data_IF_838806854734
#
_entry.id   IF_838806854734
#
_cell.length_a   1.000
_cell.length_b   1.000
_cell.length_c   1.000
_cell.angle_alpha   90.00
_cell.angle_beta   90.00
_cell.angle_gamma   90.00
#
_symmetry.space_group_name_H-M   'P 1'
#
loop_
_entity.id
_entity.type
_entity.pdbx_description
1 polymer ?
#
# COMPACT_ATOMS: atom_id res chain seq x y z
N UNK A 1 -18.38 0.45 9.43
CA UNK A 1 -18.48 -1.04 9.92
C UNK A 1 -17.85 -1.57 10.98
N UNK A 2 -15.96 -1.09 11.17
CA UNK A 2 -15.46 -2.07 12.05
C UNK A 2 -15.43 -1.86 13.53
N UNK A 3 -16.16 -0.66 13.66
CA UNK A 3 -16.28 -0.02 14.99
C UNK A 3 -17.54 -0.63 15.68
N UNK A 4 -18.46 -0.61 14.36
CA UNK A 4 -19.85 -1.49 14.53
C UNK A 4 -19.87 -2.47 15.21
N UNK A 5 -18.90 -3.59 14.24
CA UNK A 5 -18.69 -5.11 14.80
C UNK A 5 -17.40 -5.38 15.73
N UNK A 6 -17.12 -4.32 16.28
CA UNK A 6 -16.34 -4.14 17.83
C UNK A 6 -17.36 -4.08 18.48
N UNK A 7 -17.81 -3.09 18.86
CA UNK A 7 -18.81 -2.62 19.75
C UNK A 7 -19.87 -3.67 19.99
N UNK A 8 -20.64 -4.12 18.63
CA UNK A 8 -21.48 -4.89 18.94
C UNK A 8 -21.27 -6.65 19.46
N UNK A 9 -19.45 -6.90 18.77
CA UNK A 9 -19.14 -8.11 19.14
C UNK A 9 -18.08 -8.28 21.11
N UNK A 10 -18.27 -7.48 21.52
CA UNK A 10 -17.85 -6.49 23.19
C UNK A 10 -16.22 -7.17 22.92
N UNK A 11 -15.56 -6.90 21.54
CA UNK A 11 -14.20 -7.13 21.25
C UNK A 11 -13.19 -5.93 21.93
N UNK A 12 -12.42 -6.66 22.40
CA UNK A 12 -11.32 -5.69 22.84
C UNK A 12 -10.51 -4.89 21.69
N UNK A 13 -10.10 -3.20 21.52
CA UNK A 13 -9.66 -3.04 20.23
C UNK A 13 -8.74 -3.39 19.46
N UNK A 14 -7.51 -4.26 19.80
CA UNK A 14 -6.21 -4.82 19.43
C UNK A 14 -7.09 -6.40 18.78
N UNK A 15 -8.17 -6.91 18.86
CA UNK A 15 -8.67 -8.18 17.74
C UNK A 15 -9.56 -7.28 17.30
N UNK A 16 -9.77 -6.26 16.62
CA UNK A 16 -10.67 -5.79 15.48
C UNK A 16 -10.08 -5.05 14.40
N UNK A 17 -9.37 -5.24 13.55
CA UNK A 17 -8.57 -4.78 12.65
C UNK A 17 -9.38 -4.27 11.61
N UNK A 18 -9.44 -2.90 10.88
CA UNK A 18 -9.70 -2.62 8.94
C UNK A 18 -8.88 -2.70 8.73
N UNK A 19 -9.19 -3.09 7.52
CA UNK A 19 -7.92 -3.11 5.88
C UNK A 19 -8.17 -1.83 5.00
N UNK A 20 -8.06 -0.98 5.54
CA UNK A 20 -8.91 0.31 5.16
C UNK A 20 -7.78 0.61 4.25
N UNK A 21 -6.72 1.46 4.47
CA UNK A 21 -5.83 1.70 3.12
C UNK A 21 -5.02 0.90 2.92
N UNK A 22 -5.34 -0.55 3.02
CA UNK A 22 -4.16 -1.75 2.59
C UNK A 22 -4.17 -2.09 1.66
N UNK A 23 -5.02 -2.06 0.63
CA UNK A 23 -5.61 -2.52 -1.13
C UNK A 23 -4.79 -0.86 -1.63
N UNK A 24 -5.25 0.19 -1.38
CA UNK A 24 -5.09 1.69 -1.99
C UNK A 24 -3.59 1.99 -1.78
N UNK A 25 -3.29 1.83 -0.56
CA UNK A 25 -1.69 1.35 -0.32
C UNK A 25 -0.93 0.67 -1.56
N UNK A 26 -1.01 -0.60 -1.47
CA UNK A 26 -0.38 -1.25 -2.47
C UNK A 26 -0.64 -0.62 -3.92
N UNK A 27 -1.65 -0.11 -4.24
CA UNK A 27 -2.06 0.50 -5.76
C UNK A 27 -1.20 1.36 -5.71
N UNK A 28 -0.85 2.24 -4.72
CA UNK A 28 -0.39 3.70 -4.82
C UNK A 28 1.18 2.92 -5.28
N UNK A 29 1.68 1.95 -4.37
CA UNK A 29 3.08 1.24 -4.61
C UNK A 29 3.58 0.88 -6.09
N UNK A 30 2.26 -0.09 -6.67
CA UNK A 30 2.32 -0.57 -7.65
C UNK A 30 2.34 0.34 -8.77
N UNK A 31 1.71 1.50 -8.76
CA UNK A 31 1.80 2.37 -10.04
C UNK A 31 3.05 3.28 -9.85
N UNK A 32 3.63 3.55 -8.72
CA UNK A 32 4.77 4.24 -7.86
C UNK A 32 6.45 3.16 -8.65
N UNK A 33 6.05 2.21 -8.83
CA UNK A 33 7.04 1.20 -8.98
C UNK A 33 6.84 1.26 -10.65
N UNK A 34 5.84 0.78 -11.45
CA UNK A 34 5.80 1.13 -12.43
C UNK A 34 6.20 2.41 -13.40
N UNK A 35 5.89 3.47 -12.63
CA UNK A 35 6.56 4.51 -13.12
C UNK A 35 7.93 4.89 -13.10
N UNK A 36 8.50 4.60 -12.22
CA UNK A 36 10.10 4.27 -11.70
C UNK A 36 11.10 3.08 -12.79
N UNK A 37 9.69 2.60 -13.23
CA UNK A 37 10.32 0.80 -13.98
C UNK A 37 11.24 0.56 -12.29
N UNK A 38 11.25 0.26 -11.36
CA UNK A 38 11.58 -0.49 -10.33
C UNK A 38 10.75 -2.12 -9.77
N UNK A 39 11.23 -2.72 -8.84
CA UNK A 39 10.09 -3.77 -8.15
C UNK A 39 9.35 -3.10 -7.15
N UNK A 40 7.99 -3.27 -6.80
CA UNK A 40 7.71 -3.07 -5.84
C UNK A 40 7.91 -3.02 -4.15
N UNK A 41 8.74 -4.08 -4.13
CA UNK A 41 9.39 -3.81 -2.73
C UNK A 41 9.87 -2.71 -2.55
N UNK A 42 10.66 -2.43 -3.91
CA UNK A 42 11.90 -1.12 -3.52
C UNK A 42 11.01 0.03 -3.19
N UNK A 43 9.50 0.09 -3.32
CA UNK A 43 8.64 1.64 -3.01
C UNK A 43 8.02 1.04 -1.79
N UNK A 44 8.36 2.16 -0.72
CA UNK A 44 7.45 2.27 0.38
C UNK A 44 6.70 3.51 0.55
N UNK A 45 5.69 3.09 0.45
CA UNK A 45 4.59 4.58 0.42
C UNK A 45 3.04 3.86 0.61
N UNK A 46 2.31 4.54 1.37
CA UNK A 46 1.07 4.15 2.32
C UNK A 46 0.13 5.59 1.76
N UNK A 47 -1.27 5.33 2.20
CA UNK A 47 -2.18 5.87 2.28
C UNK A 47 -2.90 5.75 3.55
N UNK A 48 -3.35 7.20 4.77
CA UNK A 48 -3.89 7.10 5.46
C UNK A 48 -5.50 7.64 5.08
N UNK A 49 -6.09 7.60 6.16
CA UNK A 49 -8.03 8.30 6.43
C UNK A 49 -8.75 7.36 5.89
N UNK A 50 -10.10 7.39 5.97
CA UNK A 50 -11.26 7.04 5.86
C UNK A 50 -11.20 6.15 4.27
N UNK A 51 -11.49 4.84 4.14
CA UNK A 51 -11.83 4.26 2.58
C UNK A 51 -12.98 4.68 1.92
N UNK A 52 -12.08 5.52 0.54
CA UNK A 52 -12.91 5.91 -0.16
C UNK A 52 -12.59 7.53 -0.26
N UNK A 53 -12.95 8.60 -0.55
CA UNK A 53 -12.51 9.73 -0.92
C UNK A 53 -11.84 10.49 -0.38
N UNK A 54 -11.80 10.13 1.18
CA UNK A 54 -10.92 10.43 2.13
C UNK A 54 -9.68 10.26 2.38
N UNK A 55 -9.35 9.31 1.57
CA UNK A 55 -8.29 8.62 1.58
C UNK A 55 -7.10 9.88 1.25
N UNK A 56 -5.78 9.72 2.26
CA UNK A 56 -4.84 10.59 1.62
C UNK A 56 -3.74 10.24 1.94
N UNK A 57 -2.83 10.32 0.52
CA UNK A 57 -1.07 9.50 -0.12
C UNK A 57 -0.57 10.64 0.95
N UNK A 58 0.32 9.80 1.81
CA UNK A 58 1.56 10.24 2.49
C UNK A 58 2.66 10.44 1.69
N UNK A 59 2.71 11.47 0.61
CA UNK A 59 3.89 11.84 -0.31
C UNK A 59 5.30 11.97 0.40
N UNK A 60 5.16 13.40 1.39
CA UNK A 60 6.61 13.02 2.47
C UNK A 60 7.46 11.83 2.76
N UNK A 61 6.58 10.73 3.06
CA UNK A 61 6.86 9.47 4.04
C UNK A 61 6.72 8.06 2.95
N UNK A 62 7.08 8.59 1.55
CA UNK A 62 6.89 7.79 0.21
C UNK A 62 8.24 7.83 -0.08
N UNK A 63 8.95 6.48 -0.49
CA UNK A 63 10.41 6.29 -0.71
C UNK A 63 10.29 5.90 -1.63
N UNK A 64 11.10 5.51 -2.90
CA UNK A 64 11.22 4.79 -4.21
C UNK A 64 13.25 4.64 -4.01
N UNK A 65 13.53 3.33 -3.63
CA UNK A 65 14.64 2.73 -3.98
C UNK A 65 15.35 2.35 -5.23
N UNK A 66 16.25 3.10 -5.70
CA UNK A 66 16.85 2.60 -7.11
C UNK A 66 17.66 1.45 -6.80
N UNK A 67 17.48 0.39 -6.96
CA UNK A 67 18.33 -0.77 -6.40
C UNK A 67 18.90 -1.32 -7.98
N UNK A 68 20.00 -1.50 -8.88
CA UNK A 68 20.53 -2.04 -9.86
C UNK A 68 20.20 -3.18 -9.78
N UNK A 69 19.06 -3.84 -9.33
CA UNK A 69 19.10 -5.89 -9.14
C UNK A 69 18.63 -6.03 -11.12
N UNK A 70 19.74 -6.60 -11.79
CA UNK A 70 19.32 -6.95 -13.22
C UNK A 70 18.28 -7.63 -13.59
N UNK A 71 17.84 -8.62 -12.22
CA UNK A 71 16.06 -9.37 -12.50
C UNK A 71 15.38 -8.85 -13.03
N UNK A 72 15.30 -7.49 -12.59
CA UNK A 72 13.53 -7.19 -13.26
C UNK A 72 13.77 -6.52 -14.15
N UNK A 73 15.36 -6.39 -15.52
CA UNK A 73 15.36 -5.91 -16.84
C UNK A 73 14.78 -7.37 -17.82
N UNK A 74 14.78 -8.93 -17.09
CA UNK A 74 14.64 -9.95 -17.77
C UNK A 74 13.29 -10.36 -17.96
N UNK A 75 12.03 -9.98 -16.90
CA UNK A 75 10.96 -10.30 -17.30
C UNK A 75 10.42 -9.34 -18.07
N UNK A 76 10.80 -8.46 -18.34
CA UNK A 76 9.89 -7.75 -19.71
C UNK A 76 10.88 -8.05 -20.91
N UNK A 77 11.78 -9.40 -20.85
CA UNK A 77 12.10 -9.71 -22.77
C UNK A 77 11.36 -11.09 -23.08
N UNK A 78 10.70 -11.47 -21.90
CA UNK A 78 10.08 -12.64 -22.40
C UNK A 78 8.16 -12.57 -23.39
N UNK A 79 8.05 -11.53 -22.98
CA UNK A 79 6.63 -11.12 -24.03
C UNK A 79 6.68 -10.29 -24.98
#
# INVERSE_FOLDING_TARGET
>A
MVSVLQKSAGLKTNMCVGMAGVLDSARLKYFLSNEFKVSVEDVSAFVLGGHGDTMVPLIRYSTVIWNSNPRINKIKADY
#
